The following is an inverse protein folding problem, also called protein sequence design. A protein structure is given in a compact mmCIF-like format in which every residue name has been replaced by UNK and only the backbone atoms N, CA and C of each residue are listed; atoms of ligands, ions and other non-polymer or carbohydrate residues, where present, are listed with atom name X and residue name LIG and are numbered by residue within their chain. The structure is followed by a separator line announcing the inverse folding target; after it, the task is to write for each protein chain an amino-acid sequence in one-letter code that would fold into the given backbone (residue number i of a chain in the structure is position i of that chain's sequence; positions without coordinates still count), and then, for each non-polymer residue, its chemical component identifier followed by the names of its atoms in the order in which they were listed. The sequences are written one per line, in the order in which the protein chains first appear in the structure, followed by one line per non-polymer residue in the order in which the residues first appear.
data_IF_181410601125
#
_entry.id   IF_181410601125
#
_cell.length_a   1.000
_cell.length_b   1.000
_cell.length_c   1.000
_cell.angle_alpha   90.00
_cell.angle_beta   90.00
_cell.angle_gamma   90.00
#
_symmetry.space_group_name_H-M   'P 1'
#
loop_
_entity.id
_entity.type
_entity.pdbx_description
1 polymer ?
#
# COMPACT_ATOMS: atom_id res chain seq x y z
N UNK A 1 13.73 -5.05 -4.96
CA UNK A 1 11.86 -5.63 -5.22
C UNK A 1 11.28 -4.79 -5.93
N UNK A 2 10.48 -4.38 -7.01
CA UNK A 2 9.86 -3.52 -7.75
C UNK A 2 8.30 -4.24 -7.26
N UNK A 3 7.61 -2.95 -6.02
CA UNK A 3 6.36 -3.34 -6.36
C UNK A 3 5.57 -2.00 -7.18
N UNK A 4 4.76 -2.31 -7.70
CA UNK A 4 3.78 -1.45 -8.78
C UNK A 4 2.33 -1.75 -8.73
N UNK A 5 1.40 -0.93 -8.41
CA UNK A 5 0.16 -0.47 -8.27
C UNK A 5 -0.11 -0.36 -9.60
N UNK A 6 -1.16 -1.38 -10.32
CA UNK A 6 -1.91 -0.87 -11.50
C UNK A 6 -3.28 -0.94 -11.53
N UNK A 7 -3.77 -0.94 -12.68
CA UNK A 7 -5.33 -0.85 -12.80
C UNK A 7 -5.71 -1.59 -14.10
N UNK A 8 -6.93 -2.36 -14.17
CA UNK A 8 -7.22 -3.13 -15.56
C UNK A 8 -8.88 -2.71 -15.27
N UNK A 9 -9.29 -1.90 -16.82
CA UNK A 9 -10.71 -1.91 -17.16
C UNK A 9 -11.29 -3.23 -17.24
N UNK A 10 -12.07 -3.62 -16.63
CA UNK A 10 -13.27 -5.00 -17.05
C UNK A 10 -14.55 -4.06 -18.26
N UNK A 11 -14.98 -5.22 -18.84
CA UNK A 11 -15.78 -4.43 -19.87
C UNK A 11 -17.28 -3.99 -19.73
N UNK A 12 -17.48 -4.03 -18.10
CA UNK A 12 -18.64 -3.22 -17.96
C UNK A 12 -18.98 -1.49 -17.53
N UNK A 13 -17.33 -1.11 -17.81
CA UNK A 13 -17.56 0.68 -17.15
C UNK A 13 -16.75 0.36 -15.72
N UNK A 14 -16.17 -0.59 -15.31
CA UNK A 14 -16.25 -1.02 -13.89
C UNK A 14 -13.97 -1.02 -14.29
N UNK A 15 -13.14 -0.43 -13.37
CA UNK A 15 -11.82 0.03 -13.18
C UNK A 15 -11.27 -0.81 -11.73
N UNK A 16 -10.65 -2.01 -11.96
CA UNK A 16 -9.96 -2.62 -10.71
C UNK A 16 -8.65 -2.93 -10.47
N UNK A 17 -8.11 -2.15 -9.12
CA UNK A 17 -6.87 -2.01 -9.15
C UNK A 17 -6.07 -2.86 -8.64
N UNK A 18 -4.97 -3.31 -8.28
CA UNK A 18 -4.32 -4.34 -8.35
C UNK A 18 -2.92 -4.02 -7.79
N UNK A 19 -1.94 -4.42 -6.61
CA UNK A 19 -1.17 -4.80 -6.57
C UNK A 19 0.10 -5.56 -6.68
N UNK A 20 1.29 -5.50 -7.38
CA UNK A 20 1.67 -6.58 -7.74
C UNK A 20 3.80 -6.89 -6.84
N UNK A 21 3.17 -7.63 -6.05
CA UNK A 21 5.20 -7.39 -5.37
C UNK A 21 5.36 -8.81 -5.29
N UNK A 22 6.85 -8.89 -5.59
CA UNK A 22 6.99 -10.42 -5.61
C UNK A 22 6.59 -11.49 -6.51
N UNK A 23 5.96 -10.82 -7.55
CA UNK A 23 5.48 -11.61 -8.94
C UNK A 23 4.09 -12.06 -8.62
N UNK A 24 3.42 -11.48 -7.78
CA UNK A 24 1.91 -11.91 -7.15
C UNK A 24 1.70 -10.73 -7.02
N UNK A 25 0.17 -11.27 -7.52
CA UNK A 25 -0.67 -10.25 -8.19
C UNK A 25 -1.98 -10.17 -6.85
N UNK A 26 -2.13 -9.13 -5.84
CA UNK A 26 -3.46 -8.86 -4.84
C UNK A 26 -4.21 -7.91 -5.65
N UNK A 27 -5.43 -8.01 -5.29
CA UNK A 27 -6.44 -7.13 -5.32
C UNK A 27 -6.85 -6.08 -4.80
N UNK A 28 -6.64 -5.22 -4.90
CA UNK A 28 -6.71 -4.31 -3.60
C UNK A 28 -8.29 -3.56 -3.34
N UNK A 29 -8.85 -3.01 -4.99
CA UNK A 29 -10.42 -2.57 -4.89
C UNK A 29 -10.60 -2.19 -6.05
N UNK A 30 -12.13 -2.44 -6.42
CA UNK A 30 -12.58 -2.31 -7.97
C UNK A 30 -13.78 -0.75 -7.33
N UNK A 31 -13.62 0.17 -8.76
CA UNK A 31 -14.20 1.47 -8.81
C UNK A 31 -14.95 1.18 -10.09
N UNK A 32 -15.86 2.46 -10.17
CA UNK A 32 -16.25 2.90 -11.42
C UNK A 32 -15.30 3.51 -12.82
N UNK A 33 -15.16 3.39 -13.77
CA UNK A 33 -14.13 3.37 -14.86
C UNK A 33 -14.07 5.26 -14.69
N UNK A 34 -12.94 5.78 -14.72
CA UNK A 34 -12.70 6.80 -14.83
C UNK A 34 -11.17 7.37 -15.59
N UNK A 35 -11.42 7.61 -16.54
CA UNK A 35 -10.38 8.14 -17.86
C UNK A 35 -8.78 8.25 -17.06
N UNK A 36 -8.79 9.58 -16.19
CA UNK A 36 -7.76 9.72 -15.80
C UNK A 36 -7.11 9.05 -14.69
N UNK A 37 -8.26 7.92 -14.06
CA UNK A 37 -7.10 6.55 -13.58
C UNK A 37 -6.56 5.99 -14.18
N UNK A 38 -7.42 5.65 -15.38
CA UNK A 38 -6.35 4.46 -16.84
C UNK A 38 -5.50 5.16 -17.18
N UNK A 39 -5.15 6.62 -17.42
CA UNK A 39 -4.35 7.16 -17.84
C UNK A 39 -3.26 6.95 -17.13
N UNK A 40 -3.10 7.52 -15.67
CA UNK A 40 -2.40 7.44 -14.61
C UNK A 40 -1.84 5.97 -14.62
N UNK A 41 -2.71 5.04 -13.75
CA UNK A 41 -2.61 3.60 -13.42
C UNK A 41 -2.41 2.61 -14.57
N UNK A 42 -2.66 2.98 -15.56
CA UNK A 42 -2.80 1.81 -16.69
C UNK A 42 -1.45 0.96 -16.65
N UNK A 43 -0.41 1.84 -16.95
CA UNK A 43 0.93 1.63 -17.02
C UNK A 43 1.56 1.50 -15.96
N UNK A 44 0.70 1.18 -14.64
CA UNK A 44 1.34 0.67 -13.63
C UNK A 44 2.17 1.75 -13.22
N UNK A 45 1.92 2.13 -11.81
CA UNK A 45 3.06 2.94 -10.82
C UNK A 45 3.70 2.52 -9.89
N UNK A 46 4.64 3.34 -9.73
CA UNK A 46 5.79 2.41 -8.52
C UNK A 46 5.09 2.90 -7.32
N UNK A 47 5.28 2.45 -6.22
CA UNK A 47 5.09 3.23 -4.83
C UNK A 47 5.38 4.46 -4.51
N UNK A 48 6.71 4.80 -5.05
CA UNK A 48 7.35 6.14 -4.89
C UNK A 48 6.46 7.27 -5.57
N UNK A 49 6.27 6.69 -6.75
CA UNK A 49 5.20 7.51 -7.53
C UNK A 49 4.16 8.11 -6.93
N UNK A 50 3.63 6.76 -6.41
CA UNK A 50 2.24 7.41 -5.57
C UNK A 50 2.46 8.10 -4.43
N UNK A 51 3.43 8.27 -4.02
CA UNK A 51 3.64 9.78 -3.33
C UNK A 51 3.85 11.32 -3.49
N UNK A 52 4.32 11.20 -5.03
CA UNK A 52 3.83 12.68 -5.86
C UNK A 52 2.31 12.45 -6.36
N UNK A 53 1.74 11.64 -6.18
CA UNK A 53 0.12 11.39 -7.07
C UNK A 53 -0.29 12.11 -6.33
N UNK A 54 -0.13 12.51 -4.54
CA UNK A 54 -0.88 13.33 -3.62
C UNK A 54 -1.34 14.98 -4.39
N UNK A 55 -0.23 15.25 -5.15
CA UNK A 55 -0.47 16.75 -5.72
C UNK A 55 -0.83 16.33 -6.94
N UNK A 56 -1.33 15.87 -7.81
CA UNK A 56 -1.56 15.27 -9.47
C UNK A 56 -2.78 16.51 -9.38
N UNK A 57 -2.96 16.99 -10.52
CA UNK A 57 -3.74 18.33 -11.16
C UNK A 57 -5.36 17.47 -10.97
N UNK A 58 -5.36 16.12 -11.26
CA UNK A 58 -6.49 15.26 -11.19
C UNK A 58 -7.30 15.26 -10.05
N UNK A 59 -8.18 15.65 -9.53
CA UNK A 59 -9.23 14.90 -8.22
C UNK A 59 -9.36 13.28 -8.36
N UNK A 60 -10.21 12.58 -9.40
CA UNK A 60 -10.14 11.20 -9.16
C UNK A 60 -9.02 10.08 -8.94
N UNK A 61 -7.50 10.83 -9.34
CA UNK A 61 -6.33 10.45 -8.92
C UNK A 61 -5.64 10.21 -8.03
N UNK A 62 -5.73 11.70 -7.56
CA UNK A 62 -5.43 12.13 -5.48
C UNK A 62 -6.26 11.31 -4.78
N UNK A 63 -7.68 11.12 -5.34
CA UNK A 63 -8.74 10.43 -4.54
C UNK A 63 -8.41 9.22 -4.13
N UNK A 64 -8.02 8.21 -5.13
CA UNK A 64 -7.60 6.64 -5.66
C UNK A 64 -6.60 6.65 -4.68
N UNK A 65 -5.20 7.56 -5.21
CA UNK A 65 -3.74 7.46 -4.47
C UNK A 65 -4.17 7.95 -2.60
N UNK A 66 -5.32 8.55 -1.89
CA UNK A 66 -5.44 8.67 -0.85
C UNK A 66 -5.86 7.45 -0.28
N UNK A 67 -6.87 6.83 -1.40
CA UNK A 67 -7.64 5.43 -0.83
C UNK A 67 -6.27 3.91 -0.74
N UNK A 68 -5.40 4.20 -1.93
CA UNK A 68 -4.52 3.23 -1.89
C UNK A 68 -3.47 2.74 -0.81
N UNK A 69 -2.78 3.81 0.26
CA UNK A 69 -2.17 2.95 1.82
C UNK A 69 -2.95 2.41 2.59
N UNK A 70 -4.65 3.05 2.64
CA UNK A 70 -5.58 1.82 3.71
C UNK A 70 -5.10 0.53 2.82
N UNK A 71 -5.76 0.16 1.40
CA UNK A 71 -6.14 -1.06 1.01
C UNK A 71 -4.28 -1.87 1.03
N UNK A 72 -3.54 -1.00 1.23
CA UNK A 72 -1.64 -2.41 1.14
C UNK A 72 -1.69 -2.38 1.99
N UNK A 73 -2.12 -1.67 3.15
CA UNK A 73 -1.76 -1.74 5.12
C UNK A 73 -2.84 -3.39 5.03
N UNK A 74 -3.79 -3.70 4.39
CA UNK A 74 -5.02 -4.89 4.68
C UNK A 74 -3.65 -6.05 3.81
N UNK A 75 -3.90 -5.93 3.11
CA UNK A 75 -3.00 -6.71 1.94
C UNK A 75 -1.49 -7.07 2.63
N UNK A 76 -0.43 -6.32 3.72
CA UNK A 76 0.95 -6.51 4.17
C UNK A 76 0.21 -7.73 5.89
N UNK A 77 -0.53 -7.14 6.29
CA UNK A 77 -1.59 -7.31 7.69
C UNK A 77 -2.30 -9.42 6.98
N UNK A 78 -2.77 -9.18 6.25
CA UNK A 78 -3.34 -10.27 5.54
C UNK A 78 -2.64 -11.45 5.32
N UNK A 79 -1.67 -10.86 4.67
CA UNK A 79 -0.21 -11.65 3.97
C UNK A 79 1.05 -11.54 4.75
N UNK A 80 1.21 -11.19 5.67
CA UNK A 80 2.21 -10.65 6.36
C UNK A 80 3.45 -10.21 5.57
N UNK A 81 3.16 -9.93 3.88
CA UNK A 81 4.37 -9.29 3.26
C UNK A 81 4.43 -7.93 4.22
N UNK A 82 5.83 -6.98 3.63
CA UNK A 82 6.01 -6.07 4.01
C UNK A 82 6.66 -4.82 2.63
N UNK A 83 5.59 -4.59 2.47
CA UNK A 83 5.35 -3.33 0.91
C UNK A 83 5.68 -1.80 0.89
N UNK A 84 5.50 -1.39 2.35
CA UNK A 84 5.48 0.32 2.65
C UNK A 84 6.56 -0.01 3.68
N UNK A 85 7.32 1.10 3.39
CA UNK A 85 8.39 1.38 4.71
C UNK A 85 8.20 2.05 6.28
N UNK A 86 6.47 2.66 5.61
CA UNK A 86 6.39 3.07 7.21
C UNK A 86 5.55 1.93 7.91
N UNK A 87 5.01 1.02 7.25
CA UNK A 87 4.79 -0.22 7.96
C UNK A 87 5.84 -1.31 8.61
N UNK A 88 7.44 -0.96 7.77
CA UNK A 88 8.70 -1.41 8.05
C UNK A 88 9.06 -0.27 9.50
N UNK A 89 9.10 0.52 9.56
CA UNK A 89 9.21 1.30 10.54
C UNK A 89 8.48 1.27 11.69
N UNK A 90 7.34 1.26 11.68
CA UNK A 90 6.11 0.61 12.98
C UNK A 90 6.67 -0.99 13.06
N UNK A 91 6.54 -1.54 12.15
CA UNK A 91 7.38 -2.94 13.50
C UNK A 91 8.25 -2.86 14.06
N UNK A 92 9.44 -1.96 13.57
CA UNK A 92 10.80 -2.09 14.26
C UNK A 92 10.58 -1.26 15.39
N UNK A 93 9.26 0.01 15.42
CA UNK A 93 9.61 0.52 17.00
C UNK A 93 8.69 0.08 17.80
N UNK A 94 7.72 -0.97 17.45
CA UNK A 94 7.20 -1.78 18.21
C UNK A 94 8.14 -3.05 18.95
N UNK A 95 8.80 -3.54 18.16
CA UNK A 95 10.08 -4.69 19.01
C UNK A 95 10.56 -4.18 19.68
N UNK A 96 11.34 -2.57 19.10
CA UNK A 96 12.17 -2.00 20.10
C UNK A 96 11.20 -1.51 21.15
N UNK A 97 10.09 -1.44 21.69
CA UNK A 97 9.53 -0.72 22.71
C UNK A 97 9.62 -2.24 23.38
N UNK A 98 9.21 -3.39 22.91
CA UNK A 98 8.90 -4.73 23.47
C UNK A 98 10.05 -5.44 24.18
N UNK A 99 11.27 -4.93 23.82
CA UNK A 99 12.72 -5.20 24.14
C UNK A 99 12.90 -4.08 25.27
N UNK A 100 12.56 -3.29 25.13
CA UNK A 100 12.37 -2.13 26.48
C UNK A 100 11.21 -2.70 27.66
N UNK A 101 10.43 -3.19 27.37
CA UNK A 101 9.63 -3.77 28.48
C UNK A 101 10.29 -5.05 29.05
N UNK A 102 10.59 -6.04 28.24
CA UNK A 102 11.31 -7.04 28.68
C UNK A 102 12.29 -6.85 29.70
N UNK A 103 13.47 -6.02 29.09
CA UNK A 103 14.15 -5.50 30.29
C UNK A 103 14.24 -4.91 31.34
N UNK A 104 13.25 -4.31 31.29
CA UNK A 104 12.72 -3.58 32.80
C UNK A 104 12.19 -4.89 34.23
N UNK A 105 11.36 -5.89 33.46
CA UNK A 105 11.28 -6.86 34.02
C UNK A 105 11.69 -7.87 34.38
N UNK A 106 13.06 -7.71 33.92
CA UNK A 106 14.25 -8.62 34.13
C UNK A 106 15.21 -8.39 35.43
N UNK A 107 15.40 -6.97 35.47
CA UNK A 107 15.92 -6.14 36.49
C UNK A 107 15.17 -5.88 38.00
N UNK A 108 14.25 -6.28 38.48
CA UNK A 108 12.95 -6.47 39.51
C UNK A 108 13.35 -8.06 40.14
N UNK A 109 14.38 -8.83 39.82
CA UNK A 109 13.88 -10.57 39.84
C UNK A 109 15.15 -10.97 40.03
N UNK A 110 16.36 -10.30 39.60
CA UNK A 110 17.67 -11.00 39.74
C UNK A 110 18.45 -10.55 41.46
#
# INVERSE_FOLDING_TARGET
MKNFIYCTTTAKGEQSFYLRTQGTKYFLFAQAFRRSNKDVFGQGISLFELRKLKKHCSYSVRHTAEKLPAYIRYIEQEYDILIMETTKRKKLNRQNRKRFADDYFNEETA
#
